data_IF_033468485011
#
_entry.id   IF_033468485011
#
_cell.length_a   1.000
_cell.length_b   1.000
_cell.length_c   1.000
_cell.angle_alpha   90.00
_cell.angle_beta   90.00
_cell.angle_gamma   90.00
#
_symmetry.space_group_name_H-M   'P 1'
#
loop_
_entity.id
_entity.type
_entity.pdbx_description
1 polymer ?
#
# COMPACT_ATOMS: atom_id res chain seq x y z
N UNK A 1 15.10 22.16 -0.92
CA UNK A 1 14.51 21.56 0.19
C UNK A 1 14.93 20.32 0.31
N UNK A 2 15.52 19.94 1.57
CA UNK A 2 16.04 18.45 1.29
C UNK A 2 15.14 17.65 2.75
N UNK A 3 14.79 16.64 1.77
CA UNK A 3 14.09 15.58 2.78
C UNK A 3 15.44 14.40 3.69
N UNK A 4 15.29 14.03 4.94
CA UNK A 4 15.96 13.35 5.61
C UNK A 4 15.33 12.18 5.89
N UNK A 5 15.92 11.20 6.01
CA UNK A 5 15.02 9.56 6.20
C UNK A 5 14.79 9.66 7.55
N UNK A 6 13.53 9.70 8.26
CA UNK A 6 12.92 9.43 9.32
C UNK A 6 12.83 7.81 9.48
N UNK A 7 12.49 6.84 8.67
CA UNK A 7 12.33 5.48 8.85
C UNK A 7 12.66 5.31 7.29
N UNK A 8 13.01 3.48 7.81
CA UNK A 8 13.61 2.60 6.71
C UNK A 8 13.42 1.70 7.21
N UNK A 9 12.88 0.39 6.14
CA UNK A 9 12.24 -1.13 6.90
C UNK A 9 11.86 -1.59 5.68
N UNK A 10 12.10 -3.20 5.88
CA UNK A 10 11.45 -4.10 4.96
C UNK A 10 10.19 -4.58 5.60
N UNK A 11 9.65 -4.84 4.74
CA UNK A 11 8.07 -6.13 4.66
C UNK A 11 8.22 -7.35 4.36
N UNK A 12 8.51 -8.19 5.55
CA UNK A 12 9.12 -9.37 4.59
C UNK A 12 7.62 -10.60 4.09
N UNK A 13 6.56 -9.57 3.24
CA UNK A 13 5.64 -10.52 2.87
C UNK A 13 5.62 -10.78 1.59
N UNK A 14 4.66 -11.36 1.22
CA UNK A 14 4.55 -11.28 -0.75
C UNK A 14 3.21 -10.08 -0.47
N UNK A 15 3.72 -9.30 -1.51
CA UNK A 15 3.11 -8.23 -2.36
C UNK A 15 1.30 -8.08 -2.42
N UNK A 16 0.49 -7.59 -2.73
CA UNK A 16 -1.01 -8.39 -2.56
C UNK A 16 -0.92 -7.25 -4.09
N UNK A 17 -1.78 -9.32 -5.16
CA UNK A 17 -1.62 -9.21 -6.23
C UNK A 17 -3.67 -8.43 -6.29
N UNK A 18 -3.95 -8.09 -5.28
CA UNK A 18 -5.64 -8.00 -5.28
C UNK A 18 -5.23 -5.99 -4.37
N UNK A 19 -5.50 -4.95 -5.35
CA UNK A 19 -6.02 -4.52 -4.89
C UNK A 19 -7.02 -3.21 -4.90
N UNK A 20 -7.03 -1.84 -4.52
CA UNK A 20 -7.87 -1.25 -4.02
C UNK A 20 -9.52 -0.92 -5.25
N UNK A 21 -9.00 -1.52 -6.06
CA UNK A 21 -9.91 -1.18 -7.71
C UNK A 21 -10.56 -2.72 -7.45
N UNK A 22 -10.37 -3.40 -6.99
CA UNK A 22 -11.01 -4.91 -6.58
C UNK A 22 -12.12 -4.49 -5.35
N UNK A 23 -13.05 -4.36 -5.98
CA UNK A 23 -14.64 -3.66 -5.53
C UNK A 23 -16.02 -4.87 -6.07
N UNK A 24 -16.53 -5.18 -4.68
CA UNK A 24 -17.70 -5.82 -5.29
C UNK A 24 -19.21 -5.14 -5.06
N UNK A 25 -20.26 -5.49 -5.91
CA UNK A 25 -21.92 -4.78 -5.79
C UNK A 25 -21.84 -5.62 -4.79
N UNK A 26 -22.75 -4.70 -3.68
CA UNK A 26 -23.90 -5.53 -2.85
C UNK A 26 -25.22 -4.81 -3.09
N UNK A 27 -26.22 -5.67 -3.51
CA UNK A 27 -27.27 -5.05 -3.45
C UNK A 27 -28.24 -6.16 -2.32
N UNK A 28 -29.02 -4.38 -1.85
CA UNK A 28 -29.89 -4.74 -0.68
C UNK A 28 -30.96 -4.54 -0.51
N UNK A 29 -32.41 -4.44 0.33
CA UNK A 29 -33.54 -3.63 -0.09
C UNK A 29 -33.41 -3.16 1.36
N UNK A 30 -33.86 -1.63 1.34
CA UNK A 30 -34.27 -0.65 2.50
C UNK A 30 -35.37 -0.18 2.24
N UNK A 31 -36.29 -0.08 3.66
CA UNK A 31 -37.82 0.51 2.71
C UNK A 31 -38.12 0.09 1.55
N UNK A 32 -38.63 -1.05 1.65
CA UNK A 32 -38.95 -1.65 0.44
C UNK A 32 -38.62 -1.11 -1.26
N UNK A 33 -37.12 -0.36 -1.21
CA UNK A 33 -36.40 0.04 -2.38
C UNK A 33 -35.53 -0.93 -2.28
N UNK A 34 -35.08 -1.60 -3.78
CA UNK A 34 -33.66 -1.49 -4.37
C UNK A 34 -32.27 -0.62 -4.26
N UNK A 35 -31.67 -1.19 -3.19
CA UNK A 35 -30.15 -0.36 -3.10
C UNK A 35 -29.12 -0.91 -3.02
N UNK A 36 -27.88 -0.71 -3.81
CA UNK A 36 -26.75 -1.22 -4.03
C UNK A 36 -25.42 -0.26 -3.55
N UNK A 37 -24.70 -1.16 -3.11
CA UNK A 37 -23.34 -0.46 -2.81
C UNK A 37 -22.17 -0.90 -2.88
N UNK A 38 -20.99 0.00 -3.57
CA UNK A 38 -19.90 -0.52 -3.74
C UNK A 38 -18.78 -1.14 -2.82
N UNK A 39 -18.01 -2.13 -2.65
CA UNK A 39 -17.35 -2.27 -1.26
C UNK A 39 -16.31 -2.95 -1.40
N UNK A 40 -15.62 -3.41 -0.80
CA UNK A 40 -13.60 -3.55 -1.09
C UNK A 40 -14.47 -5.41 -0.81
N UNK A 41 -13.44 -5.99 -2.15
CA UNK A 41 -14.02 -7.66 -2.07
C UNK A 41 -13.16 -8.11 -0.66
N UNK A 42 -13.50 -9.07 -0.51
CA UNK A 42 -12.95 -10.32 0.82
C UNK A 42 -11.31 -9.82 0.50
N UNK A 43 -11.15 -10.36 -0.40
CA UNK A 43 -9.30 -10.79 -0.87
C UNK A 43 -8.66 -9.48 -1.04
N UNK A 44 -8.90 -8.01 -1.20
CA UNK A 44 -8.80 -6.73 -1.03
C UNK A 44 -8.58 -6.38 0.41
N UNK A 45 -9.59 -6.75 1.03
CA UNK A 45 -9.98 -6.41 2.49
C UNK A 45 -8.86 -7.03 3.35
N UNK A 46 -8.63 -8.19 3.11
CA UNK A 46 -7.69 -9.47 3.65
C UNK A 46 -6.14 -8.77 3.27
N UNK A 47 -6.00 -8.41 2.07
CA UNK A 47 -4.49 -7.71 1.39
C UNK A 47 -3.96 -6.69 2.36
N UNK A 48 -5.13 -5.75 2.54
CA UNK A 48 -5.40 -4.22 3.50
C UNK A 48 -5.22 -4.86 4.94
N UNK A 49 -5.58 -5.33 5.72
CA UNK A 49 -5.29 -6.08 7.04
C UNK A 49 -3.90 -6.43 7.01
N UNK A 50 -3.29 -7.63 5.86
CA UNK A 50 -2.04 -7.70 5.88
C UNK A 50 -1.24 -6.67 5.81
N UNK A 51 -0.85 -5.70 5.12
CA UNK A 51 -0.34 -5.05 4.94
C UNK A 51 -0.46 -4.15 6.22
N UNK A 52 -1.65 -3.41 7.01
CA UNK A 52 -1.79 -3.20 8.15
C UNK A 52 -0.81 -3.62 9.50
N UNK A 53 -0.78 -5.26 9.30
CA UNK A 53 -0.15 -6.04 10.58
C UNK A 53 1.10 -5.87 10.25
N UNK A 54 1.49 -5.91 9.31
CA UNK A 54 2.95 -5.64 8.74
C UNK A 54 4.12 -4.15 9.00
N UNK A 55 2.82 -3.10 8.64
CA UNK A 55 3.31 -1.92 8.85
C UNK A 55 3.48 -1.74 10.30
N UNK A 56 2.36 -1.99 10.95
CA UNK A 56 2.30 -1.30 12.62
C UNK A 56 3.44 -1.84 13.23
N UNK A 57 4.11 -2.38 13.31
CA UNK A 57 5.74 -2.15 14.30
C UNK A 57 6.31 -0.99 13.75
N UNK A 58 6.41 -0.59 12.79
CA UNK A 58 7.38 0.08 12.10
C UNK A 58 5.86 1.65 12.02
N UNK A 59 5.49 1.87 12.62
CA UNK A 59 4.66 3.31 13.14
C UNK A 59 5.27 4.00 13.73
N UNK A 60 5.67 5.47 13.47
CA UNK A 60 6.45 6.11 14.36
C UNK A 60 5.57 6.74 16.00
N UNK A 61 6.13 7.02 16.91
CA UNK A 61 5.55 7.12 17.79
C UNK A 61 4.58 8.90 17.83
N UNK A 62 5.24 9.59 16.28
CA UNK A 62 4.14 10.98 16.49
C UNK A 62 4.26 10.79 15.28
N UNK A 63 3.40 10.92 14.19
CA UNK A 63 3.12 11.11 12.76
C UNK A 63 4.35 12.13 12.30
N UNK A 64 4.64 12.48 11.26
CA UNK A 64 5.28 13.62 10.74
C UNK A 64 3.65 15.04 10.64
N UNK A 65 4.54 15.81 11.13
CA UNK A 65 3.64 16.81 11.59
C UNK A 65 2.70 17.49 10.38
N UNK A 66 1.66 18.09 11.14
CA UNK A 66 0.82 18.56 9.27
C UNK A 66 1.29 19.80 8.67
N UNK A 67 0.99 19.60 7.36
CA UNK A 67 1.79 20.64 6.69
C UNK A 67 3.25 20.19 6.25
N UNK A 68 3.87 19.29 7.01
CA UNK A 68 5.24 19.13 6.26
C UNK A 68 5.43 18.04 5.00
N UNK A 69 6.67 18.39 4.21
CA UNK A 69 6.35 17.43 3.06
C UNK A 69 6.45 15.89 3.52
N UNK A 70 6.05 14.97 2.81
CA UNK A 70 6.80 13.25 2.87
C UNK A 70 7.39 13.25 1.46
N UNK A 71 8.55 13.04 1.72
CA UNK A 71 8.96 11.81 0.15
C UNK A 71 8.77 10.28 0.98
N UNK A 72 8.15 9.62 -0.07
CA UNK A 72 7.60 7.94 0.13
C UNK A 72 8.19 7.28 -1.04
N UNK A 73 9.41 6.66 -0.61
CA UNK A 73 9.94 5.66 -1.41
C UNK A 73 9.63 3.92 -0.91
N UNK A 74 9.12 3.35 -2.37
CA UNK A 74 8.49 1.90 -2.12
C UNK A 74 9.18 1.41 -3.14
N UNK A 75 9.66 0.08 -2.77
CA UNK A 75 10.03 -0.79 -4.12
C UNK A 75 9.37 -2.26 -3.32
N UNK A 76 8.24 -2.85 -4.83
CA UNK A 76 7.45 -3.96 -4.31
C UNK A 76 8.20 -5.29 -5.17
N UNK A 77 8.57 -6.17 -4.17
CA UNK A 77 9.24 -7.23 -4.53
C UNK A 77 8.60 -8.20 -4.35
N UNK A 78 8.56 -9.18 -5.82
CA UNK A 78 7.49 -10.08 -5.98
C UNK A 78 8.18 -11.43 -6.23
N UNK A 79 8.47 -12.30 -6.09
CA UNK A 79 8.83 -13.56 -5.77
C UNK A 79 9.11 -13.83 -7.74
N UNK A 80 10.52 -14.16 -7.58
CA UNK A 80 10.94 -14.34 -9.17
C UNK A 80 10.04 -15.60 -9.88
N UNK A 81 9.58 -16.24 -9.69
CA UNK A 81 9.14 -17.55 -9.92
C UNK A 81 9.77 -17.79 -11.77
N UNK A 82 11.46 -18.47 -11.45
CA UNK A 82 12.21 -17.92 -13.00
C UNK A 82 12.31 -16.84 -13.39
N UNK A 83 12.60 -16.11 -12.88
CA UNK A 83 12.62 -14.52 -13.98
C UNK A 83 14.14 -14.11 -12.73
N UNK A 84 14.53 -13.21 -13.73
CA UNK A 84 16.08 -13.08 -13.23
C UNK A 84 15.86 -12.21 -11.73
N UNK A 85 16.63 -12.23 -10.60
CA UNK A 85 16.55 -11.45 -9.48
C UNK A 85 16.82 -9.96 -9.88
N UNK A 86 15.84 -9.24 -9.63
CA UNK A 86 16.14 -7.82 -9.76
C UNK A 86 15.25 -7.40 -10.92
N UNK A 87 14.91 -7.59 -11.94
CA UNK A 87 14.49 -7.61 -12.70
C UNK A 87 12.95 -6.52 -12.76
N UNK A 88 12.79 -6.53 -13.75
CA UNK A 88 11.46 -5.31 -13.01
C UNK A 88 10.14 -5.99 -13.59
N UNK A 89 9.25 -5.82 -12.86
CA UNK A 89 7.95 -6.42 -12.85
C UNK A 89 7.05 -5.31 -13.87
N UNK A 90 6.77 -5.74 -15.20
CA UNK A 90 5.86 -4.88 -15.98
C UNK A 90 4.56 -5.84 -16.06
N UNK A 91 4.26 -6.48 -15.53
CA UNK A 91 2.73 -6.82 -15.53
C UNK A 91 2.16 -6.10 -14.22
N UNK A 92 0.67 -6.47 -14.23
CA UNK A 92 -0.05 -6.34 -13.20
C UNK A 92 0.31 -6.65 -11.96
N UNK A 93 0.03 -6.10 -10.58
CA UNK A 93 -1.13 -5.02 -10.37
C UNK A 93 0.07 -4.15 -11.31
N UNK A 94 -1.27 -2.57 -11.23
CA UNK A 94 -0.07 -1.64 -11.25
C UNK A 94 -0.24 -0.65 -10.04
N UNK A 95 1.20 0.09 -10.45
CA UNK A 95 2.03 0.75 -9.50
C UNK A 95 1.09 1.90 -8.80
N UNK A 96 0.16 2.40 -8.63
CA UNK A 96 -0.82 3.23 -8.05
C UNK A 96 -1.65 2.83 -7.61
N UNK A 97 -2.39 1.43 -7.52
CA UNK A 97 -2.91 0.47 -6.99
C UNK A 97 -2.28 0.05 -5.53
N UNK A 98 -1.23 -0.24 -5.93
CA UNK A 98 -0.64 -0.94 -4.84
C UNK A 98 0.00 0.72 -3.85
N UNK A 99 0.66 1.54 -4.60
CA UNK A 99 0.78 2.69 -3.58
C UNK A 99 -0.70 3.33 -2.46
N UNK A 100 -1.53 3.07 -3.65
CA UNK A 100 -3.14 3.61 -2.47
C UNK A 100 -3.31 2.57 -1.52
N UNK A 101 -3.14 1.27 -1.45
CA UNK A 101 -3.52 0.30 -0.73
C UNK A 101 -2.51 0.57 0.48
N UNK A 102 -0.97 1.49 0.21
CA UNK A 102 -0.19 1.21 1.18
C UNK A 102 -0.17 2.66 2.01
N UNK A 103 -1.28 4.05 1.49
CA UNK A 103 -0.65 4.63 1.76
C UNK A 103 -1.83 4.79 2.85
N UNK A 104 -3.50 4.27 1.93
CA UNK A 104 -4.77 4.20 3.24
C UNK A 104 -4.32 3.70 4.42
N UNK A 105 -3.33 2.50 4.53
CA UNK A 105 -2.75 1.78 5.68
C UNK A 105 -1.76 2.51 6.55
N UNK A 106 -0.80 3.20 5.89
CA UNK A 106 -0.13 4.04 6.70
C UNK A 106 -0.67 5.30 7.41
N UNK A 107 -1.58 5.83 6.61
CA UNK A 107 -2.73 6.90 7.35
C UNK A 107 -3.76 6.34 8.77
N UNK A 108 -3.93 5.47 8.26
CA UNK A 108 -4.56 4.72 9.45
C UNK A 108 -3.47 4.40 10.40
N UNK A 109 -2.32 4.19 10.26
CA UNK A 109 -1.25 4.04 11.17
C UNK A 109 -0.56 5.09 11.87
N UNK A 110 -0.80 6.20 11.62
CA UNK A 110 -0.79 7.73 11.90
C UNK A 110 0.91 8.22 11.08
N UNK A 111 1.31 7.33 10.19
CA UNK A 111 2.65 7.81 9.79
C UNK A 111 2.52 9.19 9.79
N UNK A 112 1.68 9.65 9.13
CA UNK A 112 1.33 11.52 8.90
C UNK A 112 -0.40 11.49 9.04
N UNK A 113 -0.71 12.91 9.29
CA UNK A 113 -1.86 13.12 9.31
C UNK A 113 -2.66 13.01 8.00
N UNK A 114 -2.20 13.01 6.64
CA UNK A 114 -3.37 13.46 6.15
C UNK A 114 -1.77 13.02 4.45
N UNK A 115 -2.52 12.00 3.77
CA UNK A 115 -1.77 11.14 2.77
C UNK A 115 -1.61 12.44 1.68
N UNK A 116 -2.39 13.51 1.75
CA UNK A 116 -2.12 14.54 0.86
C UNK A 116 -0.65 15.37 1.57
N UNK A 117 0.13 15.12 2.21
CA UNK A 117 1.52 15.44 2.69
C UNK A 117 2.39 14.52 1.74
N UNK A 118 2.11 13.60 1.22
CA UNK A 118 2.75 12.98 0.23
C UNK A 118 3.34 13.23 -0.95
N UNK A 119 4.17 14.71 -0.74
CA UNK A 119 4.38 15.25 -2.20
C UNK A 119 5.31 15.07 -2.97
N UNK A 120 6.05 13.79 -3.00
CA UNK A 120 7.11 12.69 -3.81
C UNK A 120 7.19 11.71 -3.23
N UNK A 121 6.69 10.76 -4.62
CA UNK A 121 6.76 9.20 -4.54
C UNK A 121 7.93 8.35 -5.78
N UNK A 122 8.32 7.87 -5.47
CA UNK A 122 9.23 6.50 -5.79
C UNK A 122 8.76 5.36 -6.11
N UNK A 123 8.12 4.64 -6.91
CA UNK A 123 7.42 3.52 -6.70
C UNK A 123 8.01 2.39 -7.63
N UNK A 124 8.47 1.27 -7.59
CA UNK A 124 9.03 0.61 -8.66
C UNK A 124 8.56 -0.88 -7.75
N UNK A 125 8.52 -1.51 -9.36
CA UNK A 125 7.81 -3.11 -8.92
C UNK A 125 8.89 -3.78 -9.70
N UNK A 126 9.50 -5.20 -8.88
CA UNK A 126 10.81 -5.94 -9.30
C UNK A 126 10.36 -7.43 -8.79
N UNK A 127 10.90 -8.62 -9.91
CA UNK A 127 11.04 -9.70 -9.38
C UNK A 127 12.25 -9.74 -8.55
N UNK A 128 12.33 -9.98 -7.20
CA UNK A 128 13.09 -10.11 -6.21
C UNK A 128 13.31 -11.03 -4.91
N UNK A 129 14.15 -11.67 -4.76
CA UNK A 129 14.56 -12.28 -3.61
C UNK A 129 15.54 -11.86 -2.21
N UNK A 130 15.01 -11.52 -1.53
CA UNK A 130 13.74 -11.73 -1.05
C UNK A 130 12.66 -10.80 -1.58
N UNK A 131 11.22 -11.91 -1.21
CA UNK A 131 10.11 -10.97 -1.52
C UNK A 131 9.83 -10.52 -0.72
N UNK A 132 8.86 -9.02 -0.81
CA UNK A 132 8.72 -7.96 -0.12
C UNK A 132 8.67 -6.74 -0.20
N UNK A 133 8.15 -5.60 0.72
CA UNK A 133 8.25 -4.30 0.33
C UNK A 133 9.20 -3.46 1.19
N UNK A 134 10.01 -2.84 0.18
CA UNK A 134 10.85 -1.64 0.97
C UNK A 134 9.87 -0.39 1.43
N UNK A 135 10.31 -0.21 2.18
CA UNK A 135 10.25 1.25 2.58
C UNK A 135 10.27 2.33 3.30
N UNK A 136 11.01 4.14 2.46
CA UNK A 136 11.80 4.77 2.70
C UNK A 136 11.50 6.47 2.74
#
# INVERSE_FOLDING_TARGET
>A
MQFLPIAQFFLPMKPPTTTHNAKELHAYMKGGKPCAVLHDSAELKAARSKLHAYLAPHAPDQPVPAGKPVRLVVKWCFAPEGRPDGSWRTSKPDTDNLEKALKDEMTRLHFWHDDAQVCSEIVEKFWSDPCGVFVR
#
